data_IF_869432036788
#
_entry.id   IF_869432036788
#
_cell.length_a   1.000
_cell.length_b   1.000
_cell.length_c   1.000
_cell.angle_alpha   90.00
_cell.angle_beta   90.00
_cell.angle_gamma   90.00
#
_symmetry.space_group_name_H-M   'P 1'
#
loop_
_entity.id
_entity.type
_entity.pdbx_description
1 polymer ?
#
# COMPACT_ATOMS: atom_id res chain seq x y z
N UNK A 1 3.26 -6.55 9.42
CA UNK A 1 4.49 -7.89 8.34
C UNK A 1 3.56 -9.05 8.78
N UNK A 2 4.52 -9.45 9.59
CA UNK A 2 3.30 -11.04 10.24
C UNK A 2 1.95 -10.50 9.77
N UNK A 3 1.10 -9.45 10.31
CA UNK A 3 -0.41 -9.32 10.10
C UNK A 3 -0.91 -8.87 8.82
N UNK A 4 0.50 -8.40 7.59
CA UNK A 4 0.17 -8.50 6.63
C UNK A 4 -0.37 -9.81 5.75
N UNK A 5 -0.27 -10.74 6.35
CA UNK A 5 -0.89 -12.11 6.06
C UNK A 5 -1.86 -12.89 6.64
N UNK A 6 -3.15 -12.83 6.16
CA UNK A 6 -3.86 -13.22 6.65
C UNK A 6 -4.65 -14.86 6.11
N UNK A 7 -3.61 -15.02 5.04
CA UNK A 7 -4.07 -16.40 4.47
C UNK A 7 -2.76 -17.81 5.01
N UNK A 8 -3.87 -18.89 5.90
CA UNK A 8 -2.58 -19.31 6.10
C UNK A 8 -2.19 -20.33 5.06
N UNK A 9 -2.21 -20.40 3.94
CA UNK A 9 -1.66 -21.30 3.30
C UNK A 9 -0.26 -21.14 2.75
N UNK A 10 -0.11 -18.94 2.94
CA UNK A 10 1.57 -18.43 2.56
C UNK A 10 2.07 -18.21 3.80
N UNK A 11 2.85 -19.02 3.86
CA UNK A 11 4.47 -19.70 4.82
C UNK A 11 5.48 -19.14 4.78
N UNK A 12 5.73 -18.24 5.52
CA UNK A 12 7.33 -17.79 5.84
C UNK A 12 8.62 -18.96 5.27
N UNK A 13 9.12 -18.65 4.55
CA UNK A 13 10.26 -19.24 3.76
C UNK A 13 9.82 -20.29 2.92
N UNK A 14 8.65 -20.50 2.67
CA UNK A 14 7.85 -21.40 1.55
C UNK A 14 7.25 -20.89 0.37
N UNK A 15 6.38 -19.75 0.62
CA UNK A 15 5.76 -19.35 -0.59
C UNK A 15 6.34 -18.15 -0.49
N UNK A 16 5.79 -17.27 -2.00
CA UNK A 16 6.39 -15.94 -2.18
C UNK A 16 5.23 -14.93 -1.58
N UNK A 17 6.16 -13.69 -1.55
CA UNK A 17 5.29 -12.64 -0.71
C UNK A 17 5.38 -12.09 0.51
N UNK A 18 6.15 -13.30 0.59
CA UNK A 18 6.42 -13.46 2.50
C UNK A 18 8.20 -14.00 2.93
N UNK A 19 8.88 -13.53 2.03
CA UNK A 19 10.58 -14.00 2.60
C UNK A 19 10.88 -13.28 3.42
N UNK A 20 11.72 -14.00 3.78
CA UNK A 20 12.38 -12.83 4.76
C UNK A 20 13.25 -12.00 3.35
N UNK A 21 14.20 -12.52 2.28
CA UNK A 21 14.61 -11.67 1.28
C UNK A 21 13.87 -10.65 0.45
N UNK A 22 12.27 -10.40 0.40
CA UNK A 22 11.71 -9.93 -0.16
C UNK A 22 11.13 -9.17 0.95
N UNK A 23 11.24 -9.14 2.16
CA UNK A 23 10.60 -8.52 3.30
C UNK A 23 11.66 -7.32 3.69
N UNK A 24 13.36 -8.12 3.44
CA UNK A 24 14.25 -7.32 3.75
C UNK A 24 15.13 -6.27 2.80
N UNK A 25 14.37 -6.47 1.42
CA UNK A 25 14.10 -5.63 0.16
C UNK A 25 13.90 -4.63 0.49
N UNK A 26 11.81 -4.64 1.09
CA UNK A 26 11.25 -4.10 1.34
C UNK A 26 11.88 -2.65 2.35
N UNK A 27 12.10 -3.35 3.61
CA UNK A 27 12.71 -2.32 4.51
C UNK A 27 14.30 -1.76 4.22
N UNK A 28 14.39 -2.09 3.14
CA UNK A 28 15.49 -0.90 2.55
C UNK A 28 15.08 -0.15 2.09
N UNK A 29 13.90 0.13 1.20
CA UNK A 29 13.26 0.83 0.57
C UNK A 29 13.32 2.13 1.92
N UNK A 30 12.33 1.78 2.93
CA UNK A 30 12.10 2.58 4.26
C UNK A 30 13.23 3.08 4.96
N UNK A 31 14.65 2.64 4.83
CA UNK A 31 15.84 2.80 5.36
C UNK A 31 16.64 4.11 4.13
N UNK A 32 15.93 3.68 2.77
CA UNK A 32 16.28 4.54 1.59
C UNK A 32 15.66 6.12 1.67
N UNK A 33 14.64 5.95 2.60
CA UNK A 33 14.01 7.88 3.18
C UNK A 33 12.60 7.56 2.31
N UNK A 34 12.12 6.39 1.32
CA UNK A 34 10.36 6.09 1.64
C UNK A 34 9.90 5.79 2.67
N UNK A 35 8.80 5.91 3.28
CA UNK A 35 7.51 5.32 4.52
C UNK A 35 6.59 4.60 3.34
N UNK A 36 5.97 3.61 4.17
CA UNK A 36 4.69 3.63 3.71
C UNK A 36 3.58 4.35 4.76
N UNK A 37 3.15 5.54 4.08
CA UNK A 37 1.91 6.77 4.62
C UNK A 37 0.65 6.08 4.64
N UNK A 38 0.37 5.12 4.37
CA UNK A 38 -1.02 4.45 4.49
C UNK A 38 -0.95 3.79 5.83
N UNK A 39 -0.06 2.60 6.26
CA UNK A 39 -0.25 2.38 7.47
C UNK A 39 -0.30 3.07 9.04
N UNK A 40 0.08 4.62 9.01
CA UNK A 40 -0.36 5.28 9.97
C UNK A 40 -1.69 5.61 10.13
N UNK A 41 -2.21 5.44 9.24
CA UNK A 41 -3.73 6.38 9.22
C UNK A 41 -4.61 4.41 8.99
N UNK A 42 -3.82 3.53 8.31
CA UNK A 42 -4.64 2.47 8.54
C UNK A 42 -3.83 0.93 8.54
N UNK A 43 -3.82 0.67 9.93
CA UNK A 43 -2.74 -0.03 10.36
C UNK A 43 -3.15 -1.64 9.92
N UNK A 44 -4.83 -1.84 9.48
CA UNK A 44 -5.17 -3.15 9.48
C UNK A 44 -5.59 -3.54 7.92
N UNK A 45 -5.67 -4.32 7.07
CA UNK A 45 -6.70 -4.67 5.91
C UNK A 45 -5.60 -5.62 4.88
N UNK A 46 -6.08 -6.14 3.73
CA UNK A 46 -5.33 -6.60 2.97
C UNK A 46 -6.00 -5.94 1.76
N UNK A 47 -5.05 -6.46 0.48
CA UNK A 47 -5.08 -5.53 -0.50
C UNK A 47 -5.10 -6.40 -1.67
N UNK A 48 -4.94 -7.70 -1.48
CA UNK A 48 -5.12 -9.36 -2.48
C UNK A 48 -5.57 -10.24 -1.78
N UNK A 49 -6.14 -11.07 -2.65
CA UNK A 49 -7.13 -12.28 -2.18
C UNK A 49 -7.05 -13.25 -3.49
N UNK A 50 -6.38 -14.33 -3.48
CA UNK A 50 -6.34 -15.16 -4.61
C UNK A 50 -7.68 -15.86 -5.05
N UNK A 51 -8.04 -16.10 -6.02
CA UNK A 51 -9.56 -16.70 -6.70
C UNK A 51 -9.58 -17.92 -6.13
N UNK A 52 -8.76 -18.74 -5.38
CA UNK A 52 -9.55 -20.30 -5.13
C UNK A 52 -9.81 -19.95 -3.90
N UNK A 53 -10.76 -21.38 -3.23
CA UNK A 53 -10.27 -21.58 -1.93
C UNK A 53 -11.54 -20.59 -1.10
N UNK A 54 -12.31 -20.15 -1.82
CA UNK A 54 -13.22 -18.59 -1.55
C UNK A 54 -12.24 -18.14 -0.47
N UNK A 55 -11.04 -17.07 -0.51
CA UNK A 55 -9.89 -16.24 0.25
C UNK A 55 -10.65 -15.38 0.63
N UNK A 56 -11.30 -14.78 -0.74
CA UNK A 56 -11.92 -13.72 -0.59
C UNK A 56 -13.04 -13.37 0.66
N UNK A 57 -14.25 -14.24 0.59
CA UNK A 57 -15.01 -14.28 1.46
C UNK A 57 -14.51 -14.56 2.82
N UNK A 58 -13.66 -15.47 2.77
CA UNK A 58 -13.15 -16.30 4.08
C UNK A 58 -12.20 -14.52 4.90
N UNK A 59 -11.98 -13.69 4.19
CA UNK A 59 -11.06 -13.28 4.30
C UNK A 59 -9.76 -13.57 4.61
N UNK A 60 -9.15 -14.33 3.76
CA UNK A 60 -7.80 -14.83 4.03
C UNK A 60 -7.16 -13.96 2.87
N UNK A 61 -6.85 -13.09 2.67
CA UNK A 61 -5.52 -12.27 2.06
C UNK A 61 -4.29 -11.84 2.26
N UNK A 62 -3.59 -11.12 1.60
CA UNK A 62 -2.47 -10.04 1.56
C UNK A 62 -2.39 -9.19 1.49
N UNK A 63 -1.58 -8.24 2.31
CA UNK A 63 -1.17 -6.75 1.65
C UNK A 63 -0.08 -6.59 0.73
N UNK A 64 0.15 -6.32 0.16
CA UNK A 64 1.06 -6.20 -1.23
C UNK A 64 0.77 -4.98 -1.99
N UNK A 65 0.03 -4.39 -2.01
CA UNK A 65 0.09 -2.92 -2.55
C UNK A 65 0.44 -1.72 -1.30
N UNK A 66 1.17 -1.04 -1.93
CA UNK A 66 1.73 0.24 -0.86
C UNK A 66 1.82 1.24 -1.23
N UNK A 67 1.54 2.20 -1.07
CA UNK A 67 1.90 3.88 -0.94
C UNK A 67 3.00 4.14 -0.34
N UNK A 68 4.18 4.22 -0.83
CA UNK A 68 5.94 4.61 -0.39
C UNK A 68 6.10 5.84 -1.25
N UNK A 69 5.93 7.20 0.30
CA UNK A 69 6.17 8.48 -0.10
C UNK A 69 8.02 8.71 0.72
N UNK A 70 8.13 9.84 -0.05
CA UNK A 70 9.09 10.95 0.94
C UNK A 70 8.20 11.60 2.10
N UNK A 71 9.64 12.34 2.98
CA UNK A 71 9.04 12.81 3.92
C UNK A 71 7.64 14.36 3.49
N UNK A 72 7.67 14.55 2.70
CA UNK A 72 6.79 15.64 1.79
C UNK A 72 5.92 15.18 1.47
N UNK A 73 5.97 14.03 0.32
CA UNK A 73 4.51 13.20 0.43
C UNK A 73 3.58 12.72 1.38
N UNK A 74 4.20 12.54 2.55
CA UNK A 74 3.80 11.66 3.88
C UNK A 74 2.99 12.89 4.93
N UNK A 75 3.97 14.15 4.86
CA UNK A 75 3.34 15.36 5.46
C UNK A 75 1.89 15.95 4.47
N UNK A 76 2.04 15.64 3.42
CA UNK A 76 0.95 15.66 2.83
C UNK A 76 -0.41 15.04 2.93
N UNK A 77 -0.51 13.73 3.23
CA UNK A 77 -1.31 12.38 3.07
C UNK A 77 -2.18 12.90 4.27
N UNK A 78 -3.53 13.48 4.53
CA UNK A 78 -4.60 13.60 4.87
C UNK A 78 -5.88 12.63 5.56
N UNK A 79 -5.61 11.25 4.42
CA UNK A 79 -6.76 10.34 4.18
C UNK A 79 -5.81 9.17 3.53
N UNK A 80 -6.41 8.37 3.86
CA UNK A 80 -5.97 6.81 3.36
C UNK A 80 -7.39 5.58 3.26
N UNK A 81 -7.57 5.40 2.28
CA UNK A 81 -8.47 3.85 2.35
C UNK A 81 -8.02 2.44 1.19
N UNK A 82 -8.71 1.60 1.91
CA UNK A 82 -8.45 0.23 0.55
C UNK A 82 -9.74 0.13 0.24
N UNK A 83 -9.99 0.08 -0.98
CA UNK A 83 -11.83 -0.04 -1.56
C UNK A 83 -11.95 -1.48 -1.63
N UNK A 84 -12.04 -2.53 -0.45
CA UNK A 84 -11.82 -3.99 -0.43
C UNK A 84 -13.39 -4.46 -0.98
N UNK A 85 -14.36 -3.56 -1.56
CA UNK A 85 -15.61 -3.78 -2.20
C UNK A 85 -15.18 -3.96 -3.46
N UNK A 86 -14.35 -3.11 -3.94
CA UNK A 86 -14.07 -3.47 -5.47
C UNK A 86 -13.79 -4.31 -6.09
N UNK A 87 -13.54 -5.93 -4.92
CA UNK A 87 -13.69 -7.23 -5.27
C UNK A 87 -14.87 -7.98 -5.84
N UNK A 88 -15.88 -7.31 -5.46
CA UNK A 88 -16.93 -7.63 -5.79
C UNK A 88 -17.75 -7.43 -6.90
N UNK A 89 -18.02 -8.28 -7.66
CA UNK A 89 -18.63 -8.31 -9.01
C UNK A 89 -18.18 -8.83 -10.13
N UNK A 90 -18.30 -8.36 -11.58
CA UNK A 90 -18.29 -9.59 -12.48
C UNK A 90 -16.65 -9.66 -12.80
N UNK A 91 -15.73 -10.59 -12.89
CA UNK A 91 -14.17 -10.48 -13.43
C UNK A 91 -13.28 -9.51 -12.47
N UNK A 92 -13.62 -9.33 -10.80
CA UNK A 92 -12.75 -8.25 -10.72
C UNK A 92 -11.15 -8.93 -10.17
N UNK A 93 -10.37 -7.89 -10.43
CA UNK A 93 -9.27 -8.15 -10.25
C UNK A 93 -9.23 -9.30 -8.95
N UNK A 94 -7.97 -9.63 -8.89
CA UNK A 94 -7.20 -10.15 -6.94
C UNK A 94 -6.95 -9.29 -6.29
N UNK A 95 -6.55 -7.82 -6.86
CA UNK A 95 -6.33 -6.87 -5.99
C UNK A 95 -7.52 -5.92 -5.50
N UNK A 96 -7.43 -4.88 -4.71
CA UNK A 96 -8.06 -3.63 -4.38
C UNK A 96 -7.49 -2.22 -4.39
N UNK A 97 -8.32 -1.38 -4.89
CA UNK A 97 -7.36 -0.14 -4.81
C UNK A 97 -6.74 0.23 -3.49
N UNK A 98 -5.66 1.06 -3.37
CA UNK A 98 -5.19 1.53 -2.25
C UNK A 98 -4.90 2.79 -2.59
N UNK A 99 -5.98 4.05 -1.79
CA UNK A 99 -5.80 5.09 -1.95
C UNK A 99 -5.15 6.38 -1.15
N UNK A 100 -4.79 7.67 -1.22
CA UNK A 100 -4.09 8.25 -0.10
C UNK A 100 -4.83 10.10 -0.75
N UNK A 101 -5.48 10.56 0.28
CA UNK A 101 -5.68 11.96 -0.31
C UNK A 101 -4.98 12.51 0.09
N UNK A 102 -4.78 13.81 -0.45
CA UNK A 102 -3.58 14.60 -0.39
C UNK A 102 -4.04 16.07 -0.36
N UNK A 103 -3.37 16.65 0.29
CA UNK A 103 -3.55 18.04 0.65
C UNK A 103 -2.28 18.46 0.59
N UNK A 104 -2.34 18.98 -1.27
CA UNK A 104 -1.23 19.64 -1.38
C UNK A 104 -1.32 21.48 -1.20
N UNK A 105 -1.07 22.47 -0.33
CA UNK A 105 -0.78 23.74 -0.59
C UNK A 105 -1.77 24.35 -2.36
N UNK A 106 -2.49 25.01 -2.37
CA UNK A 106 -2.98 25.12 -3.09
C UNK A 106 -2.07 25.64 -4.48
N UNK A 107 -2.24 25.36 -5.74
CA UNK A 107 -1.78 26.33 -6.81
C UNK A 107 -1.68 27.73 -6.99
N UNK A 108 -1.54 28.39 -5.58
CA UNK A 108 -1.66 29.71 -5.27
C UNK A 108 0.04 30.14 -5.07
N UNK A 109 0.75 30.15 -6.03
CA UNK A 109 1.93 30.62 -6.21
C UNK A 109 2.43 30.48 -7.69
N UNK A 110 1.78 29.69 -8.60
CA UNK A 110 2.77 29.40 -9.98
C UNK A 110 2.78 31.27 -10.65
N UNK A 111 3.03 31.75 -9.90
CA UNK A 111 3.11 33.34 -10.42
C UNK A 111 4.63 34.02 -10.48
N UNK A 112 5.24 33.13 -9.34
CA UNK A 112 6.21 33.82 -9.21
C UNK A 112 7.88 33.01 -8.72
N UNK A 113 8.05 31.64 -8.89
CA UNK A 113 8.91 30.76 -8.62
C UNK A 113 10.13 31.16 -10.06
N UNK A 114 11.27 31.63 -9.36
CA UNK A 114 11.91 32.18 -10.44
C UNK A 114 12.24 30.33 -11.03
N UNK A 115 12.24 30.54 -12.73
CA UNK A 115 13.30 29.22 -12.78
C UNK A 115 14.77 29.07 -12.72
N UNK A 116 15.48 28.45 -11.84
CA UNK A 116 16.72 28.45 -11.50
C UNK A 116 17.12 27.19 -12.14
N UNK A 117 17.70 27.56 -13.62
CA UNK A 117 18.76 26.22 -14.05
C UNK A 117 19.72 26.57 -13.46
N UNK A 118 20.20 25.98 -12.46
CA UNK A 118 21.51 25.77 -12.23
C UNK A 118 21.99 24.14 -12.76
#
# INVERSE_FOLDING_TARGET
FDHDNGDPDIVVGKSTHVSPEERAAFFALESAGVQDVVRPLLPEGYTYWDYQRLKFPRNEGIRIDFVLGSSALADAVKGASIHREERKGEQPSDHVPVVVDLELGGAEDDGDMPMIFA
#
